data_IF_408842087446
#
_entry.id   IF_408842087446
#
_cell.length_a   1.000
_cell.length_b   1.000
_cell.length_c   1.000
_cell.angle_alpha   90.00
_cell.angle_beta   90.00
_cell.angle_gamma   90.00
#
_symmetry.space_group_name_H-M   'P 1'
#
loop_
_entity.id
_entity.type
_entity.pdbx_description
1 polymer ?
#
# COMPACT_ATOMS: atom_id res chain seq x y z
N UNK A 1 53.11 -16.84 3.87
CA UNK A 1 52.44 -16.71 2.37
C UNK A 1 51.73 -17.42 2.23
N UNK A 2 51.90 -18.72 1.76
CA UNK A 2 50.60 -19.22 1.55
C UNK A 2 49.57 -20.08 2.19
N UNK A 3 49.93 -20.52 3.51
CA UNK A 3 49.35 -20.43 4.52
C UNK A 3 48.12 -19.56 4.57
N UNK A 4 48.42 -18.07 4.43
CA UNK A 4 47.47 -16.78 4.71
C UNK A 4 46.62 -17.13 3.75
N UNK A 5 47.09 -17.40 2.48
CA UNK A 5 46.31 -17.25 0.87
C UNK A 5 45.23 -18.36 1.28
N UNK A 6 45.66 -19.89 1.47
CA UNK A 6 44.63 -20.78 1.62
C UNK A 6 43.86 -20.48 2.97
N UNK A 7 43.69 -20.24 3.92
CA UNK A 7 43.13 -19.69 5.17
C UNK A 7 42.00 -18.59 4.64
N UNK A 8 42.61 -17.52 3.76
CA UNK A 8 41.51 -16.86 3.12
C UNK A 8 40.92 -17.22 2.42
N UNK A 9 41.03 -17.99 1.24
CA UNK A 9 40.25 -19.00 0.04
C UNK A 9 39.10 -19.73 1.21
N UNK A 10 39.72 -20.13 2.24
CA UNK A 10 38.63 -20.89 3.11
C UNK A 10 37.36 -20.19 3.52
N UNK A 11 38.10 -18.48 4.37
CA UNK A 11 37.36 -18.00 5.06
C UNK A 11 36.04 -17.19 3.62
N UNK A 12 36.87 -17.28 2.37
CA UNK A 12 35.45 -16.85 1.41
C UNK A 12 35.01 -17.35 1.57
N UNK A 13 35.10 -18.78 1.25
CA UNK A 13 34.53 -19.93 0.75
C UNK A 13 33.11 -19.92 1.80
N UNK A 14 33.65 -20.30 3.28
CA UNK A 14 32.43 -19.71 4.30
C UNK A 14 31.39 -19.13 4.00
N UNK A 15 32.61 -17.69 4.13
CA UNK A 15 31.25 -16.32 4.14
C UNK A 15 30.17 -16.58 2.95
N UNK A 16 30.63 -17.41 1.75
CA UNK A 16 29.84 -17.16 0.48
C UNK A 16 28.79 -18.46 1.00
N UNK A 17 29.33 -19.37 1.45
CA UNK A 17 27.96 -20.61 1.65
C UNK A 17 26.91 -20.39 2.76
N UNK A 18 28.07 -19.25 3.96
CA UNK A 18 27.25 -18.82 4.88
C UNK A 18 25.48 -17.89 4.36
N UNK A 19 26.18 -17.03 3.19
CA UNK A 19 25.41 -15.86 2.71
C UNK A 19 24.45 -16.82 1.58
N UNK A 20 24.56 -17.71 1.11
CA UNK A 20 23.49 -18.76 0.24
C UNK A 20 22.62 -19.11 1.16
N UNK A 21 22.91 -19.92 2.39
CA UNK A 21 21.90 -19.97 3.27
C UNK A 21 20.92 -19.17 3.72
N UNK A 22 21.80 -18.12 4.25
CA UNK A 22 21.14 -17.10 4.94
C UNK A 22 19.77 -16.58 4.08
N UNK A 23 20.63 -16.23 2.56
CA UNK A 23 19.66 -15.49 1.39
C UNK A 23 18.28 -16.62 0.89
N UNK A 24 18.43 -18.30 1.05
CA UNK A 24 18.04 -19.11 1.20
C UNK A 24 16.67 -19.13 1.72
N UNK A 25 17.11 -19.41 3.05
CA UNK A 25 16.10 -19.42 4.60
C UNK A 25 15.07 -17.46 4.63
N UNK A 26 16.06 -16.72 4.57
CA UNK A 26 15.09 -15.84 5.16
C UNK A 26 14.36 -15.25 3.99
N UNK A 27 14.72 -15.51 2.72
CA UNK A 27 13.78 -15.19 1.43
C UNK A 27 12.64 -16.17 1.41
N UNK A 28 12.92 -17.37 1.72
CA UNK A 28 12.04 -18.40 1.32
C UNK A 28 10.96 -18.14 2.61
N UNK A 29 10.80 -17.59 3.75
CA UNK A 29 10.43 -17.44 5.21
C UNK A 29 9.81 -16.20 4.58
N UNK A 30 10.26 -15.22 4.21
CA UNK A 30 9.70 -14.15 3.63
C UNK A 30 8.93 -14.30 2.84
N UNK A 31 8.82 -14.88 1.60
CA UNK A 31 7.80 -15.29 0.55
C UNK A 31 6.51 -15.83 1.08
N UNK A 32 6.68 -16.92 1.66
CA UNK A 32 5.44 -17.42 2.32
C UNK A 32 5.00 -16.84 3.47
N UNK A 33 5.26 -15.52 4.09
CA UNK A 33 4.83 -14.83 5.11
C UNK A 33 4.20 -13.59 4.58
N UNK A 34 4.77 -12.78 3.23
CA UNK A 34 3.46 -12.29 2.37
C UNK A 34 2.66 -13.24 1.71
N UNK A 35 3.05 -14.42 1.22
CA UNK A 35 1.79 -14.71 0.37
C UNK A 35 0.89 -14.94 1.48
N UNK A 36 0.67 -15.60 2.56
CA UNK A 36 0.10 -15.76 3.56
C UNK A 36 -0.71 -14.36 4.22
N UNK A 37 -0.01 -13.41 4.03
CA UNK A 37 -0.90 -12.06 4.59
C UNK A 37 -2.00 -11.69 2.87
N UNK A 38 -1.30 -11.96 1.95
CA UNK A 38 -1.95 -11.85 0.79
C UNK A 38 -3.38 -13.06 0.75
N UNK A 39 -2.93 -14.29 0.92
CA UNK A 39 -3.96 -15.33 1.36
C UNK A 39 -4.78 -14.76 1.94
N UNK A 40 -4.45 -14.72 3.29
CA UNK A 40 -5.77 -14.38 4.16
C UNK A 40 -6.56 -12.14 4.16
N UNK A 41 -5.67 -11.16 3.58
CA UNK A 41 -6.06 -10.42 3.51
C UNK A 41 -6.60 -9.86 2.38
N UNK A 42 -5.74 -9.63 1.70
CA UNK A 42 -4.94 -9.25 0.03
C UNK A 42 -5.96 -9.66 -0.80
N UNK A 43 -6.68 -11.12 -0.93
CA UNK A 43 -6.91 -12.19 -1.97
C UNK A 43 -8.11 -11.03 -1.81
N UNK A 44 -9.01 -10.89 -0.52
CA UNK A 44 -10.67 -10.31 -0.90
C UNK A 44 -10.57 -9.06 -1.35
N UNK A 45 -9.68 -7.73 -1.64
CA UNK A 45 -9.53 -6.90 -2.27
C UNK A 45 -8.48 -6.40 -3.36
N UNK A 46 -7.97 -8.30 -4.21
CA UNK A 46 -7.44 -8.36 -4.98
C UNK A 46 -6.30 -7.67 -5.49
N UNK A 47 -5.74 -7.47 -4.20
CA UNK A 47 -4.34 -6.36 -4.51
C UNK A 47 -3.31 -7.50 -4.40
N UNK A 48 -3.21 -7.98 -6.47
CA UNK A 48 -1.63 -8.56 -6.80
C UNK A 48 -0.78 -7.72 -6.38
N UNK A 49 -0.54 -6.39 -6.63
CA UNK A 49 0.86 -5.88 -5.69
C UNK A 49 1.68 -6.90 -5.03
N UNK A 50 1.00 -7.06 -3.79
CA UNK A 50 1.38 -8.09 -2.89
C UNK A 50 2.16 -9.43 -3.53
N UNK A 51 1.20 -9.76 -4.32
CA UNK A 51 2.09 -11.06 -4.86
C UNK A 51 3.32 -10.92 -5.66
N UNK A 52 3.49 -10.09 -6.11
CA UNK A 52 3.99 -9.24 -7.60
C UNK A 52 5.79 -9.26 -6.26
N UNK A 53 5.78 -8.56 -5.46
CA UNK A 53 6.52 -8.61 -4.36
C UNK A 53 6.86 -9.61 -3.58
N UNK A 54 6.20 -10.46 -3.01
CA UNK A 54 6.59 -11.95 -2.83
C UNK A 54 7.30 -12.61 -3.83
N UNK A 55 6.98 -12.80 -5.23
CA UNK A 55 7.32 -13.04 -6.33
C UNK A 55 9.01 -12.51 -6.21
N UNK A 56 9.03 -11.08 -6.38
CA UNK A 56 10.32 -10.82 -6.18
C UNK A 56 11.24 -11.45 -5.32
N UNK A 57 11.32 -11.35 -3.71
CA UNK A 57 11.53 -12.06 -2.68
C UNK A 57 12.16 -13.55 -3.09
N UNK A 58 10.94 -14.50 -3.56
CA UNK A 58 11.20 -15.45 -4.04
C UNK A 58 12.52 -16.10 -5.15
N UNK A 59 12.62 -14.64 -6.55
CA UNK A 59 13.75 -14.83 -6.86
C UNK A 59 15.18 -14.80 -6.22
N UNK A 60 15.43 -14.20 -5.04
CA UNK A 60 16.78 -13.83 -3.83
C UNK A 60 16.54 -15.85 -3.38
N UNK A 61 15.68 -16.03 -2.83
CA UNK A 61 15.55 -17.15 -2.49
C UNK A 61 15.96 -18.66 -3.44
N UNK A 62 15.63 -18.66 -4.46
CA UNK A 62 16.09 -19.83 -5.78
C UNK A 62 17.41 -19.24 -6.43
N UNK A 63 17.78 -17.95 -5.81
CA UNK A 63 19.41 -17.51 -6.37
C UNK A 63 20.70 -17.97 -5.28
N UNK A 64 19.59 -17.88 -3.39
CA UNK A 64 20.71 -18.39 -2.59
C UNK A 64 20.92 -19.87 -2.64
N UNK A 65 19.83 -20.75 -3.27
CA UNK A 65 19.90 -21.83 -3.84
C UNK A 65 20.50 -22.73 -4.63
N UNK A 66 20.88 -21.44 -5.30
CA UNK A 66 22.13 -21.76 -6.43
C UNK A 66 23.75 -21.82 -6.01
N UNK A 67 23.94 -20.44 -5.42
CA UNK A 67 24.97 -20.38 -4.54
C UNK A 67 25.43 -21.76 -3.99
N UNK A 68 24.29 -22.26 -2.88
CA UNK A 68 24.99 -23.57 -1.87
C UNK A 68 25.23 -24.69 -3.03
N UNK A 69 24.47 -25.23 -4.07
CA UNK A 69 24.39 -26.06 -5.02
C UNK A 69 26.31 -26.05 -5.97
N UNK A 70 26.15 -25.23 -6.04
CA UNK A 70 27.67 -24.39 -7.48
C UNK A 70 28.50 -24.32 -6.19
N UNK A 71 29.03 -23.90 -5.20
CA UNK A 71 29.90 -24.22 -3.66
C UNK A 71 30.23 -25.47 -3.58
N UNK A 72 28.87 -26.90 -3.43
CA UNK A 72 29.75 -27.54 -3.04
C UNK A 72 29.57 -28.81 -4.34
N UNK A 73 29.63 -28.21 -5.57
CA UNK A 73 29.88 -29.00 -6.57
C UNK A 73 30.64 -28.89 -7.18
N UNK A 74 31.74 -28.14 -6.59
CA UNK A 74 33.05 -28.12 -7.02
C UNK A 74 33.28 -27.76 -8.54
N UNK A 75 32.00 -27.77 -9.32
CA UNK A 75 32.13 -27.14 -10.59
C UNK A 75 32.28 -25.82 -11.41
N UNK A 76 34.09 -25.25 -11.64
CA UNK A 76 34.58 -24.08 -11.36
C UNK A 76 33.90 -23.92 -13.22
N UNK A 77 32.79 -23.70 -13.25
CA UNK A 77 32.06 -23.00 -14.50
C UNK A 77 31.41 -21.36 -13.37
N UNK A 78 32.38 -20.44 -13.52
CA UNK A 78 32.57 -19.14 -12.99
C UNK A 78 31.19 -18.10 -14.21
N UNK A 79 31.23 -18.43 -15.19
CA UNK A 79 30.68 -17.80 -16.03
C UNK A 79 29.02 -18.28 -16.21
N UNK A 80 28.70 -19.75 -15.62
CA UNK A 80 27.42 -20.01 -15.72
C UNK A 80 26.45 -19.21 -13.98
N UNK A 81 27.62 -19.36 -12.78
CA UNK A 81 26.98 -19.05 -11.76
C UNK A 81 26.70 -17.24 -12.11
N UNK A 82 27.46 -16.98 -12.47
CA UNK A 82 27.26 -14.95 -12.25
C UNK A 82 26.47 -14.83 -13.78
N UNK A 83 25.72 -15.41 -14.58
CA UNK A 83 25.09 -15.55 -15.46
C UNK A 83 23.22 -15.75 -14.48
N UNK A 84 23.24 -17.02 -14.09
CA UNK A 84 22.28 -17.04 -13.22
C UNK A 84 21.89 -15.89 -12.15
N UNK A 85 22.85 -15.47 -11.71
CA UNK A 85 23.16 -14.55 -10.62
C UNK A 85 22.50 -13.42 -11.10
N UNK A 86 22.91 -12.54 -12.40
CA UNK A 86 22.13 -11.57 -12.95
C UNK A 86 20.89 -11.88 -13.66
N UNK A 87 20.46 -13.50 -14.08
CA UNK A 87 18.94 -13.69 -14.29
C UNK A 87 18.18 -13.00 -13.62
N UNK A 88 18.63 -14.17 -11.95
CA UNK A 88 17.78 -13.77 -10.58
C UNK A 88 17.52 -12.28 -10.16
N UNK A 89 18.66 -11.46 -10.89
CA UNK A 89 18.43 -10.15 -10.36
C UNK A 89 17.49 -9.32 -10.78
N UNK A 90 16.96 -9.79 -12.42
CA UNK A 90 16.85 -9.09 -13.40
C UNK A 90 15.04 -8.61 -13.12
N UNK A 91 14.78 -10.75 -12.87
CA UNK A 91 13.39 -11.02 -12.48
C UNK A 91 13.24 -10.84 -11.45
N UNK A 92 13.76 -10.62 -10.37
CA UNK A 92 13.65 -9.36 -8.76
C UNK A 92 13.01 -8.42 -9.52
N UNK A 93 13.93 -7.32 -10.29
CA UNK A 93 13.84 -5.99 -10.37
C UNK A 93 12.25 -6.09 -11.07
N UNK A 94 11.93 -6.82 -12.24
CA UNK A 94 11.44 -7.01 -12.74
C UNK A 94 10.33 -7.35 -11.67
N UNK A 95 9.58 -7.70 -11.13
CA UNK A 95 8.62 -8.33 -10.65
C UNK A 95 8.21 -7.59 -9.28
N UNK A 96 9.31 -6.79 -9.01
CA UNK A 96 9.32 -5.38 -8.19
C UNK A 96 8.38 -4.11 -9.04
N UNK A 97 8.89 -3.93 -10.13
CA UNK A 97 8.32 -3.02 -11.31
C UNK A 97 6.77 -3.29 -11.55
N UNK A 98 6.84 -4.90 -11.80
CA UNK A 98 4.88 -5.31 -11.93
C UNK A 98 4.29 -5.24 -10.54
N UNK A 99 4.79 -5.08 -9.50
CA UNK A 99 3.96 -4.53 -8.15
C UNK A 99 3.06 -3.32 -8.41
N UNK A 100 4.10 -2.39 -8.95
CA UNK A 100 3.77 -0.80 -8.42
C UNK A 100 2.35 -0.37 -9.55
N UNK A 101 1.90 -0.44 -10.50
CA UNK A 101 0.47 -0.55 -11.16
C UNK A 101 -1.04 -0.68 -9.68
N UNK A 102 -0.41 -1.71 -8.72
CA UNK A 102 -1.29 -2.17 -8.05
C UNK A 102 -1.52 -1.35 -6.81
N UNK A 103 -0.44 -0.18 -6.57
CA UNK A 103 -0.01 0.42 -5.39
C UNK A 103 -1.00 1.53 -5.59
N UNK A 104 -2.21 1.57 -4.52
CA UNK A 104 -3.46 2.48 -3.85
C UNK A 104 -3.09 3.92 -4.29
N UNK A 105 -1.71 3.92 -3.48
CA UNK A 105 -1.03 5.47 -3.57
C UNK A 105 0.27 5.70 -4.46
N UNK A 106 0.12 6.42 -5.38
CA UNK A 106 0.75 7.00 -6.06
C UNK A 106 1.34 8.08 -6.74
N UNK A 107 2.47 8.56 -6.94
CA UNK A 107 3.32 9.85 -7.32
C UNK A 107 2.10 10.30 -8.20
N UNK A 108 1.14 11.87 -7.74
CA UNK A 108 0.50 12.42 -9.21
C UNK A 108 1.25 12.29 -10.70
N UNK A 109 2.93 12.48 -10.46
CA UNK A 109 3.12 12.91 -11.68
C UNK A 109 3.59 11.59 -12.19
N UNK A 110 3.58 10.84 -12.03
CA UNK A 110 4.13 9.39 -12.66
C UNK A 110 2.87 8.13 -12.90
N UNK A 111 2.05 8.77 -11.56
CA UNK A 111 0.60 7.83 -11.83
C UNK A 111 -0.01 6.95 -13.16
N UNK A 112 -0.24 8.48 -13.90
CA UNK A 112 -0.61 8.17 -15.48
C UNK A 112 0.19 7.43 -16.13
N UNK A 113 1.60 7.43 -15.87
CA UNK A 113 2.41 6.13 -16.49
C UNK A 113 2.39 4.69 -16.05
N UNK A 114 2.40 4.94 -15.18
CA UNK A 114 2.09 3.68 -13.86
C UNK A 114 0.94 2.60 -14.17
N UNK A 115 0.27 3.05 -14.37
CA UNK A 115 -1.44 2.84 -14.17
C UNK A 115 -1.58 1.97 -15.84
N UNK A 116 -0.95 3.02 -16.84
CA UNK A 116 -0.85 2.82 -18.31
C UNK A 116 -0.64 1.19 -18.80
N UNK A 117 -1.22 0.84 -19.66
CA UNK A 117 -1.22 -0.70 -19.99
C UNK A 117 0.03 -0.20 -21.01
N UNK A 118 1.00 0.90 -21.21
CA UNK A 118 2.19 0.87 -21.52
C UNK A 118 3.37 0.88 -20.08
N UNK A 119 2.78 0.50 -19.39
CA UNK A 119 3.62 0.46 -18.48
C UNK A 119 4.74 -0.52 -18.47
N UNK A 120 3.82 -2.04 -18.91
CA UNK A 120 4.19 -3.42 -19.37
C UNK A 120 5.42 -3.21 -20.39
N UNK A 121 5.46 -2.44 -21.52
CA UNK A 121 6.36 -2.12 -22.01
C UNK A 121 7.62 -1.53 -21.90
N UNK A 122 7.40 -0.60 -21.13
CA UNK A 122 7.88 0.53 -20.35
C UNK A 122 9.07 -0.24 -19.55
N UNK A 123 8.50 -1.33 -18.45
CA UNK A 123 9.19 -2.40 -17.48
C UNK A 123 10.08 -3.83 -18.64
N UNK A 124 9.19 -3.66 -19.56
CA UNK A 124 9.96 -5.01 -20.45
C UNK A 124 10.34 -4.96 -21.40
N UNK A 125 11.04 -3.70 -22.00
CA UNK A 125 11.51 -4.04 -23.41
C UNK A 125 12.98 -3.03 -22.44
N UNK A 126 13.23 -2.54 -21.53
CA UNK A 126 14.92 -2.67 -20.79
C UNK A 126 14.94 -4.11 -20.17
N UNK A 127 14.07 -4.64 -19.56
CA UNK A 127 14.13 -5.91 -18.99
C UNK A 127 14.79 -7.47 -20.11
N UNK A 128 14.02 -6.96 -21.28
CA UNK A 128 14.24 -7.89 -22.04
C UNK A 128 16.10 -7.10 -22.82
N UNK A 129 16.09 -6.01 -22.93
CA UNK A 129 17.35 -5.82 -23.63
C UNK A 129 18.62 -5.97 -22.42
N UNK A 130 18.32 -6.23 -21.02
CA UNK A 130 19.53 -6.23 -20.22
C UNK A 130 19.36 -8.25 -20.14
N UNK A 131 17.70 -8.91 -20.46
CA UNK A 131 18.09 -10.35 -19.82
C UNK A 131 18.73 -10.98 -21.64
N UNK A 132 18.60 -10.60 -22.58
CA UNK A 132 19.22 -11.21 -23.66
C UNK A 132 20.75 -11.49 -24.02
N UNK A 133 21.17 -9.98 -24.03
CA UNK A 133 22.90 -10.40 -23.78
C UNK A 133 23.21 -10.97 -22.69
N UNK A 134 22.47 -11.66 -21.17
CA UNK A 134 22.73 -12.32 -19.93
C UNK A 134 22.77 -13.70 -20.63
N UNK A 135 21.94 -14.41 -20.98
CA UNK A 135 21.15 -15.29 -21.75
C UNK A 135 22.47 -15.91 -22.46
N UNK A 136 22.83 -15.13 -23.50
CA UNK A 136 23.34 -15.43 -24.56
C UNK A 136 25.17 -15.86 -23.79
N UNK A 137 25.40 -14.61 -22.99
CA UNK A 137 26.74 -14.82 -22.04
C UNK A 137 26.93 -16.28 -21.47
N UNK A 138 25.68 -16.33 -20.82
CA UNK A 138 25.05 -17.73 -19.79
C UNK A 138 25.68 -19.13 -20.95
N UNK A 139 25.01 -18.54 -22.22
CA UNK A 139 25.04 -20.26 -22.73
C UNK A 139 26.34 -19.95 -23.70
N UNK A 140 26.63 -19.29 -24.55
CA UNK A 140 27.92 -19.30 -25.24
C UNK A 140 29.46 -19.32 -24.46
N UNK A 141 29.31 -18.83 -23.42
CA UNK A 141 30.82 -19.09 -22.29
C UNK A 141 31.33 -17.65 -22.97
N UNK A 142 31.06 -16.88 -23.34
CA UNK A 142 32.02 -15.89 -24.28
C UNK A 142 31.67 -14.44 -23.01
N UNK A 143 32.88 -13.99 -22.32
CA UNK A 143 33.00 -12.71 -21.70
C UNK A 143 32.58 -11.21 -22.11
N UNK A 144 31.96 -11.08 -22.78
CA UNK A 144 31.00 -9.68 -22.77
C UNK A 144 31.08 -9.16 -21.62
N UNK A 145 31.65 -8.19 -21.11
CA UNK A 145 32.24 -7.45 -19.65
C UNK A 145 30.70 -6.44 -19.30
N UNK A 146 29.76 -6.21 -20.75
CA UNK A 146 29.09 -5.01 -20.62
C UNK A 146 27.78 -5.94 -19.73
N UNK A 147 27.68 -7.23 -19.78
CA UNK A 147 26.00 -7.98 -18.72
C UNK A 147 26.03 -7.34 -17.71
N UNK A 148 27.16 -7.51 -17.13
CA UNK A 148 27.11 -6.86 -15.64
C UNK A 148 26.65 -5.41 -15.58
N UNK A 149 27.01 -4.69 -16.14
CA UNK A 149 26.46 -3.44 -15.75
C UNK A 149 24.57 -3.37 -16.23
N UNK A 150 24.69 -4.04 -17.32
CA UNK A 150 22.85 -3.86 -17.57
C UNK A 150 22.00 -4.53 -16.27
N UNK A 151 22.55 -5.45 -15.83
CA UNK A 151 21.83 -5.89 -14.56
C UNK A 151 21.51 -4.22 -13.32
N UNK A 152 22.93 -3.62 -13.25
CA UNK A 152 22.83 -3.00 -12.61
C UNK A 152 22.14 -1.41 -13.13
N UNK A 153 22.26 -1.17 -14.24
CA UNK A 153 21.34 -0.65 -14.58
C UNK A 153 19.72 -0.65 -14.66
N UNK A 154 19.38 -1.53 -14.66
CA UNK A 154 17.92 -1.93 -14.31
C UNK A 154 17.55 -2.32 -12.78
N UNK A 155 18.72 -2.30 -12.02
CA UNK A 155 17.95 -2.03 -10.53
C UNK A 155 18.08 -0.60 -9.82
N UNK A 156 18.85 -0.38 -10.70
CA UNK A 156 18.94 1.87 -10.65
C UNK A 156 17.32 2.20 -10.56
N UNK A 157 17.03 1.63 -12.11
CA UNK A 157 15.61 2.06 -12.93
C UNK A 157 14.70 1.70 -11.83
N UNK A 158 14.61 -0.05 -11.34
CA UNK A 158 13.91 -0.12 -10.88
C UNK A 158 13.95 0.55 -9.09
N UNK A 159 15.15 1.05 -8.35
CA UNK A 159 14.88 1.52 -7.08
C UNK A 159 14.60 3.08 -6.93
N UNK A 160 14.63 3.89 -8.45
CA UNK A 160 14.21 5.00 -8.77
C UNK A 160 12.47 5.06 -8.18
N UNK A 161 11.84 4.23 -9.26
CA UNK A 161 10.25 4.20 -8.96
C UNK A 161 9.64 3.92 -7.63
N UNK A 162 10.96 2.71 -7.42
CA UNK A 162 10.69 2.13 -6.05
C UNK A 162 10.48 2.90 -4.38
N UNK A 163 11.07 4.26 -4.63
CA UNK A 163 11.23 4.96 -3.86
C UNK A 163 10.81 5.91 -4.06
N UNK A 164 10.33 6.25 -5.07
CA UNK A 164 9.14 7.68 -5.17
C UNK A 164 8.08 7.07 -4.84
N UNK A 165 7.78 6.12 -5.25
CA UNK A 165 6.34 5.21 -4.77
C UNK A 165 6.51 5.03 -3.03
N UNK A 166 7.11 4.17 -2.89
CA UNK A 166 6.90 4.10 -1.00
C UNK A 166 7.15 5.29 -0.46
N UNK A 167 7.71 6.57 -0.89
CA UNK A 167 7.96 7.91 -0.16
C UNK A 167 6.38 8.24 -0.50
N UNK A 168 5.80 8.28 -1.62
CA UNK A 168 4.28 8.63 -1.61
C UNK A 168 3.45 8.06 -0.51
N UNK A 169 3.51 6.46 -0.90
CA UNK A 169 2.91 6.10 -0.28
C UNK A 169 2.56 5.46 0.99
N UNK A 170 3.73 5.50 1.92
CA UNK A 170 3.99 5.92 3.67
C UNK A 170 3.67 7.52 4.09
N UNK A 171 3.52 8.27 3.01
CA UNK A 171 3.18 9.77 3.74
C UNK A 171 1.61 9.83 3.53
N UNK A 172 1.05 9.37 2.89
CA UNK A 172 -0.17 9.40 2.29
C UNK A 172 -0.92 8.44 3.22
N UNK A 173 -0.45 7.94 4.00
CA UNK A 173 -0.64 6.44 4.92
C UNK A 173 -0.04 6.83 7.00
N UNK A 174 -0.07 8.42 6.47
CA UNK A 174 0.43 9.39 7.58
C UNK A 174 1.71 8.41 8.98
N UNK A 175 2.72 7.73 7.76
CA UNK A 175 3.35 7.02 8.30
C UNK A 175 5.18 7.27 8.05
N UNK A 176 4.73 8.61 8.17
CA UNK A 176 6.53 9.70 8.17
C UNK A 176 7.63 9.02 8.40
N UNK A 177 7.72 7.92 9.44
CA UNK A 177 9.02 7.73 9.82
C UNK A 177 9.50 6.77 8.70
N UNK A 178 8.23 5.49 8.51
CA UNK A 178 8.60 4.67 7.56
C UNK A 178 9.09 4.96 5.92
N UNK A 179 8.13 6.33 5.59
CA UNK A 179 8.64 6.99 4.10
C UNK A 179 10.52 7.41 4.39
N UNK A 180 10.39 8.28 5.61
CA UNK A 180 12.07 8.20 5.86
C UNK A 180 13.19 7.09 5.71
N UNK A 181 12.67 6.37 6.44
CA UNK A 181 13.57 5.16 6.47
C UNK A 181 13.73 4.16 4.95
N UNK A 182 12.30 4.43 4.04
CA UNK A 182 12.44 3.65 3.13
C UNK A 182 13.51 4.36 2.14
N UNK A 183 13.25 5.89 2.02
CA UNK A 183 14.43 6.64 1.04
C UNK A 183 15.85 6.36 1.58
N UNK A 184 15.77 6.38 3.04
CA UNK A 184 17.21 5.67 3.40
C UNK A 184 17.93 4.06 2.80
N UNK A 185 16.83 3.58 2.79
CA UNK A 185 17.37 1.96 2.40
C UNK A 185 17.37 2.33 0.99
N UNK A 186 16.59 3.09 0.43
CA UNK A 186 16.87 2.91 -1.68
C UNK A 186 18.48 3.70 -1.43
N UNK A 187 19.10 4.98 -0.90
CA UNK A 187 20.13 5.50 -0.84
C UNK A 187 20.87 4.11 -0.91
N UNK A 188 21.14 3.77 0.55
CA UNK A 188 21.99 2.31 0.46
C UNK A 188 22.35 1.32 -0.59
N UNK A 189 20.50 0.68 -0.95
CA UNK A 189 20.66 -0.17 -2.13
C UNK A 189 21.43 0.68 -2.88
N UNK A 190 21.37 2.10 -3.64
CA UNK A 190 21.80 2.73 -4.65
C UNK A 190 23.23 2.71 -4.55
N UNK A 191 23.90 2.73 -3.47
CA UNK A 191 25.57 2.52 -2.96
C UNK A 191 25.62 1.18 -3.39
N UNK A 192 25.07 -0.18 -3.10
CA UNK A 192 26.03 -1.34 -2.63
C UNK A 192 25.58 -1.47 -4.55
N UNK A 193 24.68 -0.83 -5.29
CA UNK A 193 24.71 -1.09 -6.94
C UNK A 193 25.92 -0.60 -7.42
N UNK A 194 26.73 0.47 -6.90
CA UNK A 194 27.56 1.40 -6.88
C UNK A 194 28.79 0.60 -7.09
N UNK A 195 29.10 0.04 -5.82
CA UNK A 195 29.91 -0.57 -5.21
C UNK A 195 29.97 -2.05 -6.21
N UNK A 196 29.20 -2.68 -6.59
CA UNK A 196 29.52 -4.02 -7.53
C UNK A 196 29.64 -3.60 -8.38
N UNK A 197 29.96 -2.17 -9.26
CA UNK A 197 30.33 -1.58 -10.47
C UNK A 197 32.31 -1.39 -10.13
N UNK A 198 32.68 -1.42 -8.85
CA UNK A 198 33.93 -1.11 -8.44
C UNK A 198 34.67 -2.58 -8.06
N UNK A 199 33.82 -3.78 -8.46
CA UNK A 199 34.42 -4.52 -8.08
C UNK A 199 35.41 -6.13 -7.02
N UNK A 200 34.49 -4.81 -5.66
CA UNK A 200 35.53 -5.19 -4.21
C UNK A 200 34.39 -6.52 -3.59
N UNK A 201 34.95 -8.14 -3.70
CA UNK A 201 34.09 -9.01 -3.62
C UNK A 201 33.65 -9.05 -1.95
N UNK A 202 34.32 -8.62 -0.88
CA UNK A 202 34.16 -9.21 0.58
C UNK A 202 32.81 -7.88 0.95
N UNK A 203 32.83 -6.43 0.55
CA UNK A 203 31.58 -5.88 1.17
C UNK A 203 30.43 -6.24 0.23
N UNK A 204 30.50 -6.51 -0.86
CA UNK A 204 29.59 -6.65 -1.76
C UNK A 204 28.60 -7.99 -1.58
N UNK A 205 28.81 -9.07 -0.65
CA UNK A 205 28.20 -9.64 0.38
C UNK A 205 27.59 -8.98 1.34
N UNK A 206 27.79 -8.83 2.69
CA UNK A 206 27.53 -7.65 2.94
C UNK A 206 26.78 -6.88 3.24
N UNK A 207 26.96 -5.69 1.96
CA UNK A 207 26.16 -4.93 1.44
C UNK A 207 24.86 -5.72 1.28
N UNK A 208 24.89 -6.69 0.29
CA UNK A 208 23.78 -7.36 -0.14
C UNK A 208 22.95 -7.57 0.82
N UNK A 209 23.33 -8.55 1.57
CA UNK A 209 22.39 -8.65 3.21
C UNK A 209 21.98 -7.98 3.21
N UNK A 210 22.44 -6.75 3.72
CA UNK A 210 21.85 -5.50 4.31
C UNK A 210 20.78 -5.24 3.83
N UNK A 211 21.08 -4.83 2.46
CA UNK A 211 19.91 -4.43 1.18
C UNK A 211 18.84 -5.46 1.20
N UNK A 212 18.81 -6.64 1.29
CA UNK A 212 17.78 -7.39 0.90
C UNK A 212 17.16 -7.73 2.33
N UNK A 213 17.49 -7.93 3.35
CA UNK A 213 16.93 -7.52 4.84
C UNK A 213 16.33 -6.15 4.99
N UNK A 214 17.08 -5.27 4.77
CA UNK A 214 16.31 -3.96 4.85
C UNK A 214 14.82 -3.80 3.72
N UNK A 215 14.41 -3.91 2.48
CA UNK A 215 13.70 -4.24 1.49
C UNK A 215 12.61 -5.05 1.86
N UNK A 216 12.94 -6.38 2.34
CA UNK A 216 11.98 -7.27 2.52
C UNK A 216 11.47 -6.81 3.89
N UNK A 217 12.16 -5.97 5.05
CA UNK A 217 11.22 -5.38 5.82
C UNK A 217 10.41 -4.14 5.71
N UNK A 218 10.92 -3.04 4.64
CA UNK A 218 9.87 -2.84 3.75
C UNK A 218 8.21 -3.02 3.25
N UNK A 219 9.02 -4.39 2.53
CA UNK A 219 8.04 -4.77 1.85
C UNK A 219 6.57 -5.19 3.15
N UNK A 220 7.31 -6.25 4.31
CA UNK A 220 6.12 -6.41 5.03
C UNK A 220 5.86 -5.15 5.80
N UNK A 221 6.29 -3.83 6.05
CA UNK A 221 5.84 -2.68 6.56
C UNK A 221 4.82 -1.82 5.68
N UNK A 222 4.89 -1.99 4.26
CA UNK A 222 4.00 -1.66 3.09
C UNK A 222 2.41 -2.91 3.58
N UNK A 223 2.78 -4.10 3.43
CA UNK A 223 1.70 -4.88 3.88
C UNK A 223 1.14 -5.15 4.94
N UNK A 224 1.58 -4.62 6.25
CA UNK A 224 1.19 -4.38 7.95
C UNK A 224 0.69 -2.76 7.58
N UNK A 225 1.03 -1.62 6.69
CA UNK A 225 0.45 -0.39 6.73
C UNK A 225 -0.64 -0.33 5.90
N UNK A 226 -1.07 -1.18 5.07
CA UNK A 226 -2.32 -1.57 4.50
C UNK A 226 -3.37 -2.22 5.39
N UNK A 227 -3.18 -2.92 6.18
CA UNK A 227 -3.55 -3.91 7.54
C UNK A 227 -4.46 -3.45 8.32
N UNK A 228 -3.48 -1.91 8.59
CA UNK A 228 -3.63 -0.49 9.67
C UNK A 228 -4.55 0.16 8.91
N UNK A 229 -4.44 0.45 7.62
CA UNK A 229 -5.36 1.35 7.04
C UNK A 229 -7.07 0.73 6.89
N UNK A 230 -6.89 -0.36 6.86
CA UNK A 230 -7.61 -1.05 6.20
C UNK A 230 -8.73 -1.45 8.06
N UNK A 231 -8.02 -1.33 9.26
CA UNK A 231 -8.89 -1.11 10.65
C UNK A 231 -8.98 -0.21 11.24
N UNK A 232 -7.80 1.05 10.55
CA UNK A 232 -8.43 2.59 10.81
C UNK A 232 -9.64 2.88 9.84
N UNK A 233 -10.34 2.33 9.07
CA UNK A 233 -11.25 2.81 7.75
C UNK A 233 -12.54 2.13 8.25
N UNK A 234 -12.82 1.49 9.54
CA UNK A 234 -13.86 0.62 10.14
C UNK A 234 -14.54 1.18 10.52
N UNK A 235 -15.87 1.72 10.13
CA UNK A 235 -17.03 2.53 10.55
C UNK A 235 -17.19 1.67 12.02
N UNK A 236 -17.85 2.38 12.94
CA UNK A 236 -18.07 2.01 14.17
C UNK A 236 -19.29 1.46 14.37
N UNK A 237 -19.73 0.72 15.32
CA UNK A 237 -21.41 0.26 15.26
C UNK A 237 -22.07 1.74 16.01
N UNK A 238 -23.67 1.71 15.93
CA UNK A 238 -24.56 3.09 15.96
C UNK A 238 -24.13 3.30 17.49
N UNK A 239 -23.94 2.01 18.38
CA UNK A 239 -23.78 2.66 20.08
C UNK A 239 -22.58 3.12 20.19
N UNK A 240 -21.36 3.49 19.46
CA UNK A 240 -20.26 3.17 20.05
C UNK A 240 -19.85 4.89 19.34
N UNK A 241 -20.78 5.29 18.22
CA UNK A 241 -20.85 6.62 17.78
C UNK A 241 -21.42 7.81 18.56
N UNK A 242 -20.62 8.67 18.58
CA UNK A 242 -20.75 9.82 19.11
C UNK A 242 -21.17 10.95 18.03
N UNK A 243 -21.96 11.92 18.31
CA UNK A 243 -22.30 13.07 17.63
C UNK A 243 -22.51 14.54 17.88
N UNK A 244 -21.47 15.55 17.91
CA UNK A 244 -21.35 16.68 18.48
C UNK A 244 -21.52 17.81 17.35
N UNK A 245 -22.29 18.56 17.29
CA UNK A 245 -22.06 19.75 16.13
C UNK A 245 -21.94 20.99 17.49
N UNK A 246 -21.47 21.72 16.02
CA UNK A 246 -20.49 23.03 16.44
C UNK A 246 -20.97 24.22 15.32
N UNK A 247 -21.03 25.34 15.56
CA UNK A 247 -21.06 26.69 14.83
C UNK A 247 -19.76 27.40 15.55
N UNK A 248 -18.88 27.53 14.54
CA UNK A 248 -17.60 28.37 15.06
C UNK A 248 -17.61 29.49 13.97
N UNK A 249 -17.48 30.67 14.29
CA UNK A 249 -17.17 31.96 13.91
C UNK A 249 -15.53 32.54 13.59
N UNK A 250 -15.28 32.11 11.95
CA UNK A 250 -14.27 32.27 11.72
C UNK A 250 -13.64 34.20 11.78
N UNK A 251 -12.50 34.30 12.07
CA UNK A 251 -11.92 35.62 12.30
C UNK A 251 -12.18 36.70 10.72
N UNK A 252 -12.87 35.63 9.72
CA UNK A 252 -12.92 36.36 8.57
C UNK A 252 -14.93 36.58 8.34
N UNK A 253 -15.37 36.79 9.36
CA UNK A 253 -16.74 36.98 9.66
C UNK A 253 -17.59 35.62 9.26
N UNK A 254 -17.43 34.72 8.29
CA UNK A 254 -17.72 33.50 7.67
C UNK A 254 -18.27 32.19 9.16
N UNK A 255 -19.55 32.14 9.03
CA UNK A 255 -19.42 30.60 10.11
C UNK A 255 -19.38 29.44 9.34
N UNK A 256 -18.40 28.55 10.08
CA UNK A 256 -18.65 27.07 10.12
C UNK A 256 -19.32 26.22 10.95
N UNK A 257 -20.36 25.81 9.79
CA UNK A 257 -20.54 24.65 10.31
C UNK A 257 -20.11 22.83 10.51
N UNK A 258 -19.60 22.48 11.57
CA UNK A 258 -18.74 21.44 12.33
C UNK A 258 -19.22 20.84 12.32
N UNK A 259 -19.38 19.00 12.25
CA UNK A 259 -19.79 17.96 12.78
C UNK A 259 -18.67 17.24 13.63
N UNK A 260 -18.18 17.44 15.02
CA UNK A 260 -17.49 16.39 15.65
C UNK A 260 -17.82 15.20 15.78
N UNK A 261 -17.46 14.27 14.67
CA UNK A 261 -17.46 12.33 15.28
C UNK A 261 -16.63 11.82 15.78
N UNK A 262 -16.81 11.35 17.17
CA UNK A 262 -16.14 9.94 17.92
C UNK A 262 -16.79 9.14 17.70
N UNK A 263 -15.97 7.63 18.37
CA UNK A 263 -16.14 6.37 18.66
C UNK A 263 -15.54 5.31 17.28
N UNK A 264 -14.73 6.51 16.42
CA UNK A 264 -13.90 5.50 15.30
C UNK A 264 -12.60 5.29 15.83
N UNK A 265 -11.75 3.84 15.34
CA UNK A 265 -11.16 3.28 15.88
C UNK A 265 -9.64 4.13 15.47
N UNK A 266 -9.26 4.93 16.63
CA UNK A 266 -8.02 5.82 17.32
C UNK A 266 -8.61 6.46 17.98
N UNK A 267 -7.37 7.63 18.66
CA UNK A 267 -7.96 8.29 19.64
C UNK A 267 -8.36 9.97 19.06
N UNK A 268 -8.54 10.06 17.50
CA UNK A 268 -8.54 11.50 17.13
C UNK A 268 -10.06 11.68 16.42
N UNK A 269 -10.80 12.69 17.37
CA UNK A 269 -11.88 13.30 16.97
C UNK A 269 -11.59 13.52 15.51
N UNK A 270 -13.00 13.10 14.79
CA UNK A 270 -13.13 13.32 13.32
C UNK A 270 -13.77 14.57 13.23
N UNK A 271 -13.40 15.70 12.61
CA UNK A 271 -14.39 17.20 12.41
C UNK A 271 -14.65 16.90 10.99
N UNK A 272 -15.62 17.01 10.78
CA UNK A 272 -16.52 17.44 9.56
C UNK A 272 -17.04 18.92 9.07
N UNK A 273 -16.81 19.47 7.81
CA UNK A 273 -17.22 20.85 7.48
C UNK A 273 -18.31 20.52 6.45
N UNK A 274 -19.68 20.45 6.90
CA UNK A 274 -20.58 20.65 6.34
C UNK A 274 -21.01 21.57 5.64
N UNK A 275 -22.02 21.87 3.82
CA UNK A 275 -22.59 23.20 3.94
C UNK A 275 -23.62 23.43 4.91
N UNK A 276 -24.35 24.82 4.55
CA UNK A 276 -25.45 24.82 5.58
C UNK A 276 -26.57 23.60 5.37
N UNK A 277 -27.20 23.68 3.99
CA UNK A 277 -28.26 23.07 4.27
C UNK A 277 -28.13 21.41 4.62
N UNK A 278 -26.70 20.68 4.14
CA UNK A 278 -26.65 19.53 4.82
C UNK A 278 -26.51 19.35 6.09
N UNK A 279 -25.88 20.58 7.27
CA UNK A 279 -25.89 20.87 8.50
C UNK A 279 -26.73 20.93 9.25
N UNK A 280 -27.97 21.84 8.60
CA UNK A 280 -29.58 22.00 8.81
C UNK A 280 -30.17 20.08 8.67
N UNK A 281 -29.95 19.63 7.94
CA UNK A 281 -30.40 18.53 7.74
C UNK A 281 -29.94 17.20 8.64
N UNK A 282 -29.06 17.15 8.77
CA UNK A 282 -28.10 16.32 9.52
C UNK A 282 -28.20 17.05 11.00
N UNK A 283 -28.70 17.97 11.82
CA UNK A 283 -29.38 18.79 13.44
C UNK A 283 -30.64 18.64 13.65
N UNK A 284 -31.37 18.28 11.79
CA UNK A 284 -32.86 17.94 11.91
C UNK A 284 -32.95 16.56 12.42
N UNK A 285 -32.06 15.60 11.83
CA UNK A 285 -32.11 14.12 11.97
C UNK A 285 -31.48 14.28 14.22
N UNK A 286 -30.84 14.74 14.16
CA UNK A 286 -30.19 14.93 15.55
C UNK A 286 -31.71 15.60 16.58
N UNK A 287 -32.01 16.33 16.44
CA UNK A 287 -33.59 17.21 16.87
C UNK A 287 -34.35 15.89 17.30
N UNK A 288 -34.81 15.21 16.23
CA UNK A 288 -36.07 14.53 15.76
C UNK A 288 -35.78 13.55 16.69
N UNK A 289 -34.08 12.48 17.14
CA UNK A 289 -34.18 11.63 17.62
C UNK A 289 -34.20 12.06 18.71
N UNK A 290 -33.83 13.51 19.65
CA UNK A 290 -34.14 13.68 20.86
C UNK A 290 -35.38 13.85 21.06
N UNK A 291 -36.37 14.10 20.13
CA UNK A 291 -37.71 14.14 20.39
C UNK A 291 -38.38 12.98 20.39
N UNK A 292 -39.88 13.04 20.80
CA UNK A 292 -40.68 11.99 20.96
C UNK A 292 -41.20 11.57 19.60
N UNK A 293 -41.17 12.00 18.47
CA UNK A 293 -41.41 11.27 17.22
C UNK A 293 -40.08 11.30 16.42
N UNK A 294 -39.08 10.11 16.53
CA UNK A 294 -38.05 9.74 15.90
C UNK A 294 -38.16 9.89 14.65
N UNK A 295 -39.21 9.65 14.06
CA UNK A 295 -39.10 8.97 12.19
C UNK A 295 -39.26 10.62 11.61
N UNK A 296 -38.51 10.73 10.23
CA UNK A 296 -38.32 11.46 9.58
C UNK A 296 -39.10 11.21 8.18
N UNK A 297 -40.10 11.96 7.15
CA UNK A 297 -40.30 11.26 6.27
C UNK A 297 -40.15 11.81 4.76
N UNK A 298 -39.66 11.17 3.72
CA UNK A 298 -39.08 11.70 2.38
C UNK A 298 -40.22 11.74 1.93
N UNK A 299 -40.37 12.85 1.13
CA UNK A 299 -40.87 13.18 -0.14
C UNK A 299 -40.88 12.41 -1.39
N UNK A 300 -42.19 11.64 -2.01
CA UNK A 300 -42.21 10.76 -3.05
C UNK A 300 -41.98 11.68 -4.38
N UNK A 301 -41.22 11.19 -5.23
CA UNK A 301 -40.86 11.48 -6.40
C UNK A 301 -41.91 12.21 -7.49
N UNK A 302 -43.35 11.32 -6.98
CA UNK A 302 -44.36 12.05 -8.12
C UNK A 302 -45.60 13.04 -7.09
N UNK A 303 -45.36 13.71 -5.75
CA UNK A 303 -46.43 14.06 -5.14
C UNK A 303 -46.47 15.30 -5.56
N UNK A 304 -48.10 15.61 -5.63
CA UNK A 304 -48.04 16.76 -6.11
C UNK A 304 -49.12 17.60 -5.36
N UNK A 305 -49.42 17.18 -3.98
CA UNK A 305 -50.15 17.95 -3.14
C UNK A 305 -49.75 18.93 -2.35
N UNK A 306 -49.79 20.35 -2.70
CA UNK A 306 -49.19 21.30 -1.33
C UNK A 306 -49.23 21.29 -0.20
N UNK A 307 -50.31 20.73 0.17
CA UNK A 307 -50.52 20.83 1.70
C UNK A 307 -49.78 19.59 2.54
N UNK A 308 -48.97 18.88 2.56
CA UNK A 308 -48.41 18.11 2.80
C UNK A 308 -47.16 18.42 2.97
N UNK A 309 -46.61 18.83 4.30
CA UNK A 309 -44.64 19.13 4.44
C UNK A 309 -44.54 17.96 5.03
N UNK A 310 -43.12 17.91 4.25
CA UNK A 310 -42.41 16.75 3.98
C UNK A 310 -41.25 17.28 4.25
N UNK A 311 -40.37 16.46 5.73
CA UNK A 311 -39.22 16.69 6.57
C UNK A 311 -38.13 16.40 5.21
N UNK A 312 -38.47 15.84 4.24
CA UNK A 312 -37.11 15.46 3.69
C UNK A 312 -37.23 15.88 2.20
N UNK A 313 -36.62 16.35 1.43
CA UNK A 313 -37.15 16.69 -0.27
C UNK A 313 -37.29 15.63 -1.15
N UNK A 314 -35.99 15.03 -1.15
CA UNK A 314 -35.59 13.55 -2.16
C UNK A 314 -34.02 12.82 -1.26
N UNK A 315 -34.38 11.82 -1.39
CA UNK A 315 -33.66 10.69 -1.05
C UNK A 315 -32.21 10.87 -1.29
N UNK A 316 -31.95 11.65 -2.63
CA UNK A 316 -30.63 11.95 -2.77
C UNK A 316 -29.85 13.32 -1.66
N UNK A 317 -30.74 14.18 -0.96
CA UNK A 317 -30.13 14.81 0.21
C UNK A 317 -29.29 14.05 1.08
N UNK A 318 -29.75 12.47 1.68
CA UNK A 318 -29.31 11.82 2.72
C UNK A 318 -28.18 11.06 1.89
N UNK A 319 -28.42 10.75 0.59
CA UNK A 319 -26.98 10.15 -0.59
C UNK A 319 -25.89 11.11 -0.55
N UNK A 320 -26.32 12.39 -0.48
CA UNK A 320 -25.05 13.84 -0.66
C UNK A 320 -24.48 14.09 1.03
N UNK A 321 -25.54 14.14 1.97
CA UNK A 321 -25.00 14.03 3.31
C UNK A 321 -24.04 13.00 3.86
N UNK A 322 -24.18 11.80 3.45
CA UNK A 322 -23.57 10.37 3.84
C UNK A 322 -22.08 10.49 2.71
N UNK A 323 -22.02 11.15 1.65
CA UNK A 323 -21.23 11.61 1.08
C UNK A 323 -20.02 12.40 1.46
N UNK A 324 -20.83 13.69 1.67
CA UNK A 324 -19.87 14.23 2.03
C UNK A 324 -19.48 14.23 3.55
N UNK A 325 -20.12 13.63 4.66
CA UNK A 325 -19.67 13.12 5.41
C UNK A 325 -18.38 11.95 6.00
N UNK A 326 -18.39 11.30 4.74
CA UNK A 326 -17.25 10.23 4.09
C UNK A 326 -15.88 11.48 3.44
N UNK A 327 -16.02 11.78 2.92
CA UNK A 327 -15.33 12.83 1.99
C UNK A 327 -14.75 13.18 3.42
N UNK A 328 -15.51 13.89 4.40
CA UNK A 328 -14.80 14.97 5.47
C UNK A 328 -14.17 13.93 6.76
N UNK A 329 -14.47 12.65 6.85
CA UNK A 329 -13.60 11.79 7.30
C UNK A 329 -12.25 10.87 6.81
N UNK A 330 -12.89 10.67 5.41
CA UNK A 330 -11.46 9.71 5.13
C UNK A 330 -10.88 10.95 3.81
N UNK A 331 -11.48 12.23 3.31
CA UNK A 331 -10.91 12.64 2.23
C UNK A 331 -11.15 12.08 0.62
N UNK A 332 -11.51 13.07 0.30
CA UNK A 332 -12.37 12.67 -1.43
C UNK A 332 -11.56 11.76 -2.05
N UNK A 333 -12.30 10.82 -2.53
CA UNK A 333 -11.80 9.40 -3.22
C UNK A 333 -10.70 8.70 -2.72
N UNK A 334 -10.86 8.47 -1.00
CA UNK A 334 -10.25 7.98 -0.23
C UNK A 334 -11.28 6.35 0.39
N UNK A 335 -12.59 6.62 -0.02
CA UNK A 335 -13.68 5.97 0.77
C UNK A 335 -14.72 5.47 -0.62
N UNK A 336 -15.13 3.83 -0.75
CA UNK A 336 -15.63 2.86 -1.60
C UNK A 336 -16.98 2.79 -1.02
N UNK A 337 -17.63 2.30 -1.88
CA UNK A 337 -19.14 2.22 -1.93
C UNK A 337 -19.70 1.31 -0.65
N UNK A 338 -18.88 -0.04 -0.80
CA UNK A 338 -18.83 -1.53 -0.08
C UNK A 338 -18.59 -1.48 1.19
N UNK A 339 -17.30 -0.78 1.83
CA UNK A 339 -16.37 -0.76 2.66
C UNK A 339 -17.11 0.61 3.83
N UNK A 340 -17.47 1.39 3.23
CA UNK A 340 -17.52 2.81 4.00
C UNK A 340 -19.26 3.44 3.15
N UNK A 341 -19.72 3.40 2.50
CA UNK A 341 -20.82 4.07 2.47
C UNK A 341 -21.88 2.83 2.63
N UNK A 342 -21.88 2.04 2.72
CA UNK A 342 -23.54 1.38 3.25
C UNK A 342 -23.30 0.83 4.76
N UNK A 343 -21.53 0.73 5.26
CA UNK A 343 -21.74 0.88 6.62
C UNK A 343 -21.78 1.86 7.44
N UNK A 344 -21.45 3.26 6.75
CA UNK A 344 -21.97 4.66 7.25
C UNK A 344 -23.33 4.43 7.05
N UNK A 345 -23.92 4.12 6.04
CA UNK A 345 -25.70 3.87 5.75
C UNK A 345 -26.53 3.18 7.22
N UNK A 346 -25.54 2.09 7.33
CA UNK A 346 -26.64 1.58 8.46
C UNK A 346 -26.72 1.56 9.59
N UNK A 347 -25.10 2.30 9.72
CA UNK A 347 -24.63 2.84 11.17
C UNK A 347 -25.67 3.95 11.99
N UNK A 348 -25.48 4.64 10.77
CA UNK A 348 -26.44 6.60 10.85
C UNK A 348 -27.80 5.84 10.82
N UNK A 349 -28.33 5.37 10.16
CA UNK A 349 -29.42 5.13 9.16
C UNK A 349 -30.29 3.96 9.68
N UNK A 350 -31.55 3.50 10.35
CA UNK A 350 -32.41 2.85 10.27
C UNK A 350 -33.93 3.49 9.36
N UNK A 351 -34.50 2.18 8.29
CA UNK A 351 -35.48 2.89 7.68
C UNK A 351 -36.67 1.91 8.34
N UNK A 352 -38.03 2.25 8.05
CA UNK A 352 -39.00 1.42 8.58
C UNK A 352 -39.39 0.30 7.74
N UNK A 353 -39.17 -0.49 8.25
CA UNK A 353 -39.76 -2.14 7.77
C UNK A 353 -41.16 -1.54 7.02
N UNK A 354 -42.41 -1.18 8.05
CA UNK A 354 -43.71 -0.90 7.43
C UNK A 354 -43.98 0.38 6.91
N UNK A 355 -42.96 0.92 6.46
CA UNK A 355 -43.09 2.43 6.04
C UNK A 355 -42.69 2.68 4.93
N UNK A 356 -42.06 2.59 3.53
CA UNK A 356 -41.04 2.85 2.35
C UNK A 356 -40.16 3.95 2.67
N UNK A 357 -40.81 4.72 3.23
CA UNK A 357 -40.44 6.08 3.30
C UNK A 357 -40.08 7.02 4.63
N UNK A 358 -39.99 6.25 5.84
CA UNK A 358 -39.73 6.70 6.92
C UNK A 358 -37.69 6.62 7.34
N UNK A 359 -36.97 7.52 7.76
CA UNK A 359 -35.88 7.07 8.04
C UNK A 359 -35.89 7.91 9.63
N UNK A 360 -34.59 7.10 10.53
CA UNK A 360 -34.52 7.73 11.43
C UNK A 360 -32.92 7.73 11.88
N UNK A 361 -32.55 8.27 12.64
CA UNK A 361 -30.96 8.43 13.37
C UNK A 361 -31.44 7.02 14.16
N UNK A 362 -30.04 5.80 13.93
CA UNK A 362 -29.89 4.70 14.70
C UNK A 362 -28.69 4.96 16.04
N UNK A 363 -28.08 6.53 16.01
CA UNK A 363 -27.38 6.61 17.02
C UNK A 363 -28.25 6.64 18.10
N UNK A 364 -27.85 6.07 19.32
CA UNK A 364 -28.59 6.13 21.07
C UNK A 364 -28.85 7.80 21.35
N UNK A 365 -29.52 8.56 21.83
CA UNK A 365 -30.04 9.87 22.62
C UNK A 365 -28.52 10.17 23.20
N UNK A 366 -28.15 9.74 24.09
CA UNK A 366 -27.09 9.96 24.68
C UNK A 366 -25.85 10.63 24.31
N UNK A 367 -25.38 9.70 23.06
CA UNK A 367 -24.62 9.39 22.12
C UNK A 367 -24.83 11.31 21.44
N UNK A 368 -25.64 12.11 21.61
CA UNK A 368 -26.42 13.10 20.38
C UNK A 368 -25.86 14.59 21.51
N UNK A 369 -24.34 15.54 20.64
CA UNK A 369 -24.77 16.94 21.69
C UNK A 369 -25.19 17.65 20.66
N UNK A 370 -25.75 18.94 20.97
CA UNK A 370 -26.39 19.85 19.73
C UNK A 370 -25.44 20.65 19.81
#
# INVERSE_FOLDING_TARGET
MISKLVNMKQISHEIIYFYGWWQLSVCLFAFIALIAIWWHIGKKQNDFGQVWLALSVLCWSISGAFEIYFIESDTKIECIINGWRSIWSLLNSLFILLSLPWFRYLPNTIQHIIKSKQWMYIVGIPFLFSLFPTLNRTISGNVITVVNELDVYYAFFTLGFLGYVLWESFLKRRLKSLAFLSLICILVAWVAQICKLSGNAVNLTLFSAIFKTSLIMIFFALALSWVKELSENIIPNSHHLYVKFQKTKLASGKIENLVVLNGFPGSEKRRVKLTPALFELFMKFAKRKLSDIEWLEIKPKNFSMTTKTFDIKDYNEVKRLLVCLLDGIFGKGNWSTEHHLNPLKTTLFEMSEKRDRKIRLKIPKENISL
#
